data_IF_950009674813
#
_entry.id   IF_950009674813
#
_cell.length_a   1.000
_cell.length_b   1.000
_cell.length_c   1.000
_cell.angle_alpha   90.00
_cell.angle_beta   90.00
_cell.angle_gamma   90.00
#
_symmetry.space_group_name_H-M   'P 1'
#
loop_
_entity.id
_entity.type
_entity.pdbx_description
1 polymer ?
#
# COMPACT_ATOMS: atom_id res chain seq x y z
N UNK A 1 -2.78 -5.17 -20.70
CA UNK A 1 -2.85 -6.86 -19.89
C UNK A 1 -1.94 -7.89 -19.67
N UNK A 2 -1.53 -7.85 -19.83
CA UNK A 2 0.24 -8.75 -19.93
C UNK A 2 0.46 -10.15 -18.41
N UNK A 3 -1.10 -11.32 -18.51
CA UNK A 3 -0.78 -12.10 -17.93
C UNK A 3 0.38 -12.62 -18.14
N UNK A 4 1.48 -12.33 -17.64
CA UNK A 4 2.92 -13.04 -17.26
C UNK A 4 2.62 -14.83 -16.77
N UNK A 5 2.82 -15.53 -17.55
CA UNK A 5 2.50 -17.20 -16.65
C UNK A 5 3.10 -17.22 -15.59
N UNK A 6 1.98 -17.23 -14.81
CA UNK A 6 2.80 -17.54 -13.42
C UNK A 6 3.56 -19.07 -13.22
N UNK A 7 5.02 -18.72 -12.91
CA UNK A 7 5.98 -19.86 -12.70
C UNK A 7 5.43 -20.80 -11.31
N UNK A 8 5.50 -22.10 -11.61
CA UNK A 8 5.04 -23.08 -10.83
C UNK A 8 5.51 -22.83 -9.29
N UNK A 9 4.93 -22.63 -8.17
CA UNK A 9 5.04 -22.11 -6.94
C UNK A 9 5.31 -23.26 -6.33
N UNK A 10 6.15 -23.52 -5.80
CA UNK A 10 6.60 -25.08 -5.16
C UNK A 10 6.59 -24.59 -3.65
N UNK A 11 5.58 -24.93 -2.94
CA UNK A 11 5.96 -24.69 -1.21
C UNK A 11 6.76 -25.92 -0.60
N UNK A 12 7.68 -25.48 0.22
CA UNK A 12 8.06 -26.48 1.28
C UNK A 12 8.15 -25.80 2.89
N UNK A 13 7.73 -26.61 3.34
CA UNK A 13 7.99 -26.51 5.12
C UNK A 13 9.41 -26.49 5.77
N UNK A 14 9.84 -25.61 5.76
CA UNK A 14 11.40 -24.86 7.24
C UNK A 14 11.44 -24.91 8.25
N UNK A 15 11.55 -25.29 9.29
CA UNK A 15 11.60 -24.96 10.81
C UNK A 15 10.32 -24.58 10.94
N UNK A 16 9.30 -25.23 10.84
CA UNK A 16 7.57 -24.90 10.85
C UNK A 16 7.46 -23.43 10.02
N UNK A 17 8.14 -22.89 9.13
CA UNK A 17 7.87 -21.58 8.37
C UNK A 17 7.75 -22.01 6.97
N UNK A 18 6.12 -21.65 6.01
CA UNK A 18 6.17 -22.16 4.88
C UNK A 18 6.63 -21.20 3.82
N UNK A 19 7.64 -21.59 2.87
CA UNK A 19 8.57 -20.88 1.88
C UNK A 19 8.17 -21.44 0.12
N UNK A 20 7.62 -20.14 -0.01
CA UNK A 20 7.74 -20.26 -1.69
C UNK A 20 8.73 -20.19 -2.67
N UNK A 21 8.82 -21.51 -2.71
CA UNK A 21 10.26 -21.98 -3.80
C UNK A 21 9.83 -21.47 -5.78
N UNK A 22 10.62 -20.61 -5.81
CA UNK A 22 10.40 -19.96 -7.34
C UNK A 22 11.12 -20.19 -8.26
N UNK A 23 11.58 -21.14 -9.33
CA UNK A 23 12.63 -21.87 -9.85
C UNK A 23 12.56 -20.48 -10.97
N UNK A 24 13.88 -20.17 -11.17
CA UNK A 24 14.31 -19.20 -12.49
C UNK A 24 15.59 -19.37 -12.84
N UNK A 25 15.41 -18.71 -13.92
CA UNK A 25 17.34 -18.61 -14.27
C UNK A 25 17.97 -17.60 -14.12
N UNK A 26 18.57 -17.47 -12.79
CA UNK A 26 19.13 -16.87 -12.01
C UNK A 26 20.48 -17.73 -11.77
N UNK A 27 21.85 -16.46 -11.37
CA UNK A 27 22.81 -17.48 -11.41
C UNK A 27 22.95 -17.41 -9.05
N UNK A 28 22.23 -16.38 -8.66
CA UNK A 28 22.02 -16.31 -7.13
C UNK A 28 20.82 -16.42 -6.76
N UNK A 29 20.56 -17.59 -5.33
CA UNK A 29 19.35 -17.46 -4.24
C UNK A 29 18.91 -15.87 -3.63
N UNK A 30 17.94 -15.86 -3.65
CA UNK A 30 17.29 -14.93 -3.37
C UNK A 30 16.30 -14.84 -2.41
N UNK A 31 16.01 -14.55 -1.15
CA UNK A 31 15.02 -14.48 -0.17
C UNK A 31 14.70 -13.03 0.19
N UNK A 32 13.50 -13.17 0.10
CA UNK A 32 12.85 -11.97 0.79
C UNK A 32 11.70 -12.62 1.20
N UNK A 33 11.25 -11.68 2.23
CA UNK A 33 10.09 -11.82 3.62
C UNK A 33 9.34 -10.52 3.17
N UNK A 34 7.93 -10.80 2.47
CA UNK A 34 6.84 -9.75 2.18
C UNK A 34 5.85 -9.69 3.33
N UNK A 35 5.04 -8.49 3.01
CA UNK A 35 3.99 -8.21 4.13
C UNK A 35 2.84 -8.43 3.45
N UNK A 36 1.74 -8.70 3.96
CA UNK A 36 1.92 -7.87 4.96
C UNK A 36 1.68 -9.53 6.19
N UNK A 37 1.72 -11.01 5.84
CA UNK A 37 2.04 -11.66 7.08
C UNK A 37 3.13 -11.82 7.04
N UNK A 38 4.51 -11.91 6.54
CA UNK A 38 6.12 -11.83 6.39
C UNK A 38 6.17 -13.10 5.62
N UNK A 39 5.19 -13.37 4.11
CA UNK A 39 5.37 -14.36 3.34
C UNK A 39 6.84 -14.60 2.77
N UNK A 40 7.49 -15.63 3.20
CA UNK A 40 8.50 -15.78 2.70
C UNK A 40 8.86 -16.41 1.37
N UNK A 41 9.68 -15.97 0.41
CA UNK A 41 9.92 -15.97 -0.58
C UNK A 41 10.71 -16.50 -1.57
N UNK A 42 11.41 -17.49 -1.79
CA UNK A 42 12.93 -18.40 -2.43
C UNK A 42 12.84 -18.17 -3.88
N UNK A 43 13.52 -17.50 -4.28
CA UNK A 43 14.07 -17.37 -6.30
C UNK A 43 15.53 -17.88 -5.58
N UNK A 44 14.89 -19.61 -6.55
CA UNK A 44 16.55 -20.28 -6.80
C UNK A 44 16.82 -20.85 -8.23
N UNK A 45 18.04 -20.87 -9.03
CA UNK A 45 18.08 -21.20 -9.92
C UNK A 45 17.69 -22.75 -9.99
N UNK A 46 17.39 -22.58 -11.73
CA UNK A 46 17.41 -24.40 -11.66
C UNK A 46 18.00 -25.30 -11.32
N UNK A 47 19.12 -25.20 -11.09
CA UNK A 47 20.28 -26.40 -10.89
C UNK A 47 20.35 -26.70 -9.35
N UNK A 48 20.02 -25.72 -8.59
CA UNK A 48 19.78 -25.48 -7.00
C UNK A 48 18.76 -26.54 -6.56
N UNK A 49 19.40 -27.71 -5.34
CA UNK A 49 18.45 -28.74 -4.87
C UNK A 49 17.50 -28.02 -3.98
N UNK A 50 15.98 -28.81 -3.64
CA UNK A 50 15.27 -28.19 -2.28
C UNK A 50 15.90 -28.05 -1.34
N UNK A 51 17.19 -29.29 -1.17
CA UNK A 51 17.82 -29.67 0.19
C UNK A 51 18.71 -28.27 0.55
N UNK A 52 19.70 -27.62 -0.60
CA UNK A 52 20.08 -26.42 -0.68
C UNK A 52 19.42 -25.26 -0.40
N UNK A 53 18.42 -24.83 -0.74
CA UNK A 53 17.06 -24.28 -0.62
C UNK A 53 16.70 -24.05 1.13
N UNK A 54 16.57 -25.62 1.74
CA UNK A 54 16.45 -25.32 2.87
C UNK A 54 17.49 -24.95 3.90
N UNK A 55 19.12 -25.55 3.43
CA UNK A 55 20.31 -25.20 4.18
C UNK A 55 20.04 -23.59 3.92
N UNK A 56 19.93 -22.67 3.21
CA UNK A 56 19.93 -21.41 2.83
C UNK A 56 18.74 -20.42 3.55
N UNK A 57 17.22 -21.44 3.71
CA UNK A 57 16.49 -20.90 4.76
C UNK A 57 16.92 -20.91 6.06
N UNK A 58 17.29 -22.01 7.03
CA UNK A 58 17.59 -22.31 7.55
C UNK A 58 18.80 -21.24 7.85
N UNK A 59 19.95 -21.06 8.06
CA UNK A 59 20.98 -20.08 8.10
C UNK A 59 20.43 -18.80 8.33
N UNK A 60 19.43 -18.29 7.46
CA UNK A 60 18.20 -16.86 7.37
C UNK A 60 17.06 -17.04 8.46
N UNK A 61 16.92 -18.12 9.21
CA UNK A 61 16.08 -18.22 10.41
C UNK A 61 16.02 -17.08 10.99
N UNK A 62 17.01 -16.28 11.72
CA UNK A 62 17.31 -15.54 12.27
C UNK A 62 16.92 -13.88 11.75
N UNK A 63 17.08 -13.78 10.74
CA UNK A 63 16.43 -12.61 10.30
C UNK A 63 15.56 -12.93 9.67
N UNK A 64 14.86 -13.62 9.00
CA UNK A 64 13.50 -14.16 8.47
C UNK A 64 12.46 -14.15 9.91
N UNK A 65 12.76 -14.48 11.51
CA UNK A 65 11.64 -14.29 12.40
C UNK A 65 11.65 -12.36 12.34
N UNK A 66 13.20 -11.86 12.26
CA UNK A 66 13.24 -10.50 12.49
C UNK A 66 12.53 -10.01 11.52
N UNK A 67 12.31 -9.94 10.18
CA UNK A 67 11.36 -9.44 8.99
C UNK A 67 10.07 -9.61 9.65
N UNK A 68 9.42 -10.99 9.85
CA UNK A 68 8.40 -10.91 10.31
C UNK A 68 7.61 -10.36 11.19
N UNK A 69 8.71 -10.01 12.70
CA UNK A 69 8.33 -9.14 13.55
C UNK A 69 8.12 -7.84 13.30
N UNK A 70 9.12 -7.12 12.57
CA UNK A 70 9.01 -6.01 12.02
C UNK A 70 7.96 -5.67 11.12
N UNK A 71 7.29 -6.64 10.35
CA UNK A 71 5.87 -6.25 10.05
C UNK A 71 4.50 -6.86 10.90
N UNK A 72 4.86 -7.62 12.18
CA UNK A 72 3.66 -7.65 12.75
C UNK A 72 3.96 -6.16 13.71
N UNK A 73 4.81 -5.39 14.31
CA UNK A 73 5.02 -4.71 14.60
C UNK A 73 4.39 -3.21 13.82
N UNK A 74 4.56 -2.75 12.70
CA UNK A 74 4.27 -1.97 12.04
C UNK A 74 3.03 -1.42 12.26
N UNK A 75 2.43 -0.28 12.72
CA UNK A 75 1.36 -0.29 12.93
C UNK A 75 0.54 0.52 11.75
N UNK A 76 -0.20 -0.83 11.37
CA UNK A 76 -1.15 -0.57 10.13
C UNK A 76 -1.95 0.10 10.68
N UNK A 77 -2.38 1.24 9.55
CA UNK A 77 -2.63 2.33 9.44
C UNK A 77 -4.29 1.72 9.54
N UNK A 78 -4.64 2.10 10.75
CA UNK A 78 -6.32 1.62 11.72
C UNK A 78 -7.15 2.12 10.09
N UNK A 79 -8.41 0.97 9.92
CA UNK A 79 -9.45 1.40 8.90
C UNK A 79 -9.95 2.92 9.31
N UNK A 80 -10.69 3.51 8.43
CA UNK A 80 -10.72 5.02 8.68
C UNK A 80 -11.68 4.92 9.20
N UNK A 81 -12.46 5.20 10.40
CA UNK A 81 -13.94 5.03 10.93
C UNK A 81 -14.85 6.63 10.38
N UNK A 82 -14.46 7.54 9.73
CA UNK A 82 -14.99 8.76 8.98
C UNK A 82 -15.78 9.07 10.27
N UNK A 83 -15.07 9.31 11.33
CA UNK A 83 -15.82 9.91 12.63
C UNK A 83 -15.05 11.55 12.60
N UNK A 84 -16.62 11.91 13.29
CA UNK A 84 -16.03 13.45 13.99
C UNK A 84 -14.62 13.07 14.81
N UNK A 85 -13.64 14.58 14.42
CA UNK A 85 -12.14 14.11 15.42
C UNK A 85 -11.24 13.36 14.88
N UNK A 86 -11.34 12.61 13.84
CA UNK A 86 -10.64 11.71 12.78
C UNK A 86 -9.68 12.82 11.89
N UNK A 87 -8.61 12.66 12.53
CA UNK A 87 -7.31 13.16 11.54
C UNK A 87 -7.19 12.39 10.41
N UNK A 88 -7.50 13.66 9.33
CA UNK A 88 -7.05 13.05 7.54
C UNK A 88 -5.85 14.44 7.45
N UNK A 89 -4.97 13.58 6.66
CA UNK A 89 -3.82 14.42 5.89
C UNK A 89 -4.40 15.02 4.69
N UNK A 90 -3.97 16.74 4.11
CA UNK A 90 -4.05 17.16 2.66
C UNK A 90 -3.26 17.88 2.72
N UNK A 91 -2.56 17.70 1.56
CA UNK A 91 -1.25 18.11 1.24
C UNK A 91 -0.02 18.24 2.13
N UNK A 92 -0.28 17.19 3.29
CA UNK A 92 1.21 16.95 4.48
C UNK A 92 0.53 17.95 5.73
N UNK A 93 -0.87 18.50 5.65
CA UNK A 93 -1.04 19.32 6.56
C UNK A 93 -1.94 18.82 7.50
N UNK A 94 -2.23 18.28 8.81
CA UNK A 94 -2.99 17.53 9.28
C UNK A 94 -4.43 18.55 9.65
N UNK A 95 -5.74 18.13 9.42
CA UNK A 95 -6.64 19.00 9.68
C UNK A 95 -7.94 17.67 10.44
N UNK A 96 -8.75 18.07 11.33
CA UNK A 96 -9.90 17.40 11.54
C UNK A 96 -10.91 17.04 10.79
N UNK A 97 -11.86 15.90 10.89
CA UNK A 97 -13.05 15.70 10.34
C UNK A 97 -13.89 16.08 10.92
N UNK A 98 -15.01 16.79 10.58
CA UNK A 98 -16.54 17.44 10.72
C UNK A 98 -17.13 16.62 9.73
N UNK A 99 -18.04 15.78 10.19
CA UNK A 99 -19.23 14.89 9.23
C UNK A 99 -20.84 16.24 9.73
N UNK A 100 -21.03 16.64 8.44
CA UNK A 100 -22.60 17.66 8.76
C UNK A 100 -23.39 16.59 8.33
N UNK A 101 -24.33 16.05 8.73
CA UNK A 101 -25.53 15.35 8.01
C UNK A 101 -26.31 16.28 7.38
N UNK A 102 -26.76 16.25 6.27
CA UNK A 102 -28.17 17.08 5.50
C UNK A 102 -28.76 16.67 4.82
N UNK A 103 -29.24 16.68 3.74
CA UNK A 103 -30.13 16.70 2.87
C UNK A 103 -29.95 17.07 1.34
N UNK A 104 -28.87 16.88 1.39
CA UNK A 104 -28.01 17.86 0.00
C UNK A 104 -27.20 16.66 -0.38
N UNK A 105 -26.36 17.45 -1.98
CA UNK A 105 -25.61 16.60 -2.47
C UNK A 105 -23.79 16.65 -1.51
N UNK A 106 -23.67 15.81 -1.30
CA UNK A 106 -22.24 15.56 -0.84
C UNK A 106 -21.20 16.16 -1.16
N UNK A 107 -20.82 17.10 -0.33
CA UNK A 107 -19.52 17.94 -0.40
C UNK A 107 -18.31 17.47 0.60
N UNK A 108 -17.22 18.20 0.21
CA UNK A 108 -15.74 18.45 1.62
C UNK A 108 -15.60 19.69 1.03
N UNK A 109 -15.08 20.75 2.32
CA UNK A 109 -14.61 21.96 2.53
C UNK A 109 -13.19 21.64 3.65
N UNK A 110 -12.30 22.44 3.10
CA UNK A 110 -11.48 23.17 3.82
C UNK A 110 -12.07 24.13 4.64
N UNK A 111 -12.24 24.39 6.23
CA UNK A 111 -12.42 25.19 7.01
C UNK A 111 -10.86 25.79 8.05
N UNK A 112 -10.75 26.75 7.31
CA UNK A 112 -9.80 27.48 8.11
C UNK A 112 -8.13 26.37 7.94
N UNK A 113 -7.20 26.48 8.59
CA UNK A 113 -6.07 25.84 8.79
C UNK A 113 -5.94 24.23 9.58
N UNK A 114 -7.29 24.03 9.83
CA UNK A 114 -7.36 22.52 10.95
C UNK A 114 -8.60 21.79 11.09
N UNK A 115 -9.98 22.56 10.05
CA UNK A 115 -10.89 21.66 9.85
C UNK A 115 -11.35 20.87 8.60
N UNK A 116 -11.58 19.89 8.38
CA UNK A 116 -12.14 19.15 7.11
C UNK A 116 -13.43 19.14 7.28
N UNK A 117 -14.46 19.49 6.36
CA UNK A 117 -16.03 19.30 6.71
C UNK A 117 -16.41 18.50 5.16
N UNK A 118 -16.99 17.37 5.93
CA UNK A 118 -17.79 16.32 5.26
C UNK A 118 -18.99 16.30 5.59
N UNK A 119 -19.59 16.79 3.94
CA UNK A 119 -21.25 17.15 4.26
C UNK A 119 -22.08 16.07 3.71
N UNK A 120 -22.53 15.04 3.89
CA UNK A 120 -22.78 13.59 3.57
C UNK A 120 -24.91 13.35 3.83
N UNK A 121 -25.51 12.82 3.32
CA UNK A 121 -26.74 12.20 3.38
C UNK A 121 -26.85 11.53 4.98
N UNK A 122 -27.90 12.06 5.39
CA UNK A 122 -28.50 11.52 6.56
C UNK A 122 -28.22 9.73 6.38
N UNK A 123 -27.63 9.37 7.70
CA UNK A 123 -26.96 7.48 7.55
C UNK A 123 -26.25 7.36 6.66
N UNK A 124 -25.75 8.44 6.14
CA UNK A 124 -24.39 7.23 5.44
C UNK A 124 -23.47 6.70 5.95
N UNK A 125 -22.94 5.44 5.03
CA UNK A 125 -21.94 4.47 6.07
C UNK A 125 -20.51 5.29 6.11
N UNK A 126 -19.60 4.67 6.78
CA UNK A 126 -18.01 4.77 7.14
C UNK A 126 -17.65 4.86 5.14
N UNK A 127 -17.78 3.96 4.65
CA UNK A 127 -17.32 3.38 3.23
C UNK A 127 -17.73 4.58 1.97
N UNK A 128 -19.05 4.97 2.72
CA UNK A 128 -19.66 6.25 1.52
C UNK A 128 -19.12 7.54 1.77
N UNK A 129 -18.84 7.67 3.43
CA UNK A 129 -18.05 8.92 3.61
C UNK A 129 -16.87 8.69 3.19
N UNK A 130 -16.07 7.54 3.33
CA UNK A 130 -14.64 7.73 2.46
C UNK A 130 -14.94 7.74 1.18
N UNK A 131 -15.75 7.04 0.30
CA UNK A 131 -15.81 7.40 -0.98
C UNK A 131 -15.79 9.08 -1.33
N UNK A 132 -16.92 9.73 -0.75
CA UNK A 132 -17.33 11.33 -0.63
C UNK A 132 -15.58 12.16 -0.64
N UNK A 133 -14.72 11.63 -0.10
CA UNK A 133 -13.35 12.04 0.81
C UNK A 133 -12.47 11.52 -0.34
N UNK A 134 -12.41 10.65 -1.09
CA UNK A 134 -11.51 10.08 -2.23
C UNK A 134 -11.95 10.63 -3.10
N UNK A 135 -13.08 10.77 -3.64
CA UNK A 135 -13.24 11.85 -5.19
C UNK A 135 -13.05 13.13 -4.71
N UNK A 136 -13.02 14.12 -3.78
CA UNK A 136 -13.02 14.87 -3.29
C UNK A 136 -10.95 15.21 -2.96
N UNK A 137 -10.63 14.40 -2.78
CA UNK A 137 -9.08 14.72 -3.18
C UNK A 137 -8.60 14.33 -4.70
N UNK A 138 -9.12 12.89 -5.38
CA UNK A 138 -8.61 13.40 -6.86
C UNK A 138 -8.76 14.78 -7.75
N UNK A 139 -10.43 14.93 -6.97
CA UNK A 139 -10.35 16.59 -7.49
C UNK A 139 -9.78 17.31 -7.48
N UNK A 140 -9.04 17.89 -6.01
CA UNK A 140 -8.01 18.73 -5.96
C UNK A 140 -6.56 17.98 -6.21
N UNK A 141 -6.43 17.16 -6.58
CA UNK A 141 -4.81 16.41 -7.45
C UNK A 141 -5.08 16.53 -8.41
N UNK A 142 -5.86 16.63 -9.55
CA UNK A 142 -6.41 17.09 -10.84
C UNK A 142 -6.43 18.71 -10.78
N UNK A 143 -6.49 19.33 -10.01
CA UNK A 143 -6.33 20.98 -10.11
C UNK A 143 -4.88 21.17 -9.78
N UNK A 144 -4.14 20.47 -8.97
CA UNK A 144 -3.16 20.44 -8.83
C UNK A 144 -1.91 19.96 -9.91
N UNK A 145 -2.06 19.18 -10.50
CA UNK A 145 -1.61 18.25 -11.45
C UNK A 145 -0.66 19.59 -12.66
N UNK A 146 -1.57 19.99 -12.88
CA UNK A 146 -1.26 20.91 -14.69
C UNK A 146 -0.03 22.39 -13.97
N UNK A 147 0.06 22.81 -13.18
CA UNK A 147 0.85 23.61 -12.59
C UNK A 147 2.00 22.69 -12.01
N UNK A 148 2.13 21.71 -10.95
CA UNK A 148 3.37 20.68 -11.14
C UNK A 148 4.05 20.19 -12.97
N UNK A 149 2.96 20.01 -13.58
CA UNK A 149 3.68 19.34 -14.87
C UNK A 149 4.04 20.47 -15.87
N UNK A 150 3.83 21.87 -15.35
CA UNK A 150 4.32 23.05 -16.15
C UNK A 150 5.79 22.98 -15.63
N UNK A 151 5.89 23.11 -14.70
CA UNK A 151 7.45 22.86 -13.76
C UNK A 151 7.94 21.94 -14.26
N UNK A 152 7.66 20.93 -14.27
CA UNK A 152 8.85 19.69 -13.76
C UNK A 152 9.17 18.93 -14.92
N UNK A 153 7.99 18.93 -16.35
CA UNK A 153 8.54 18.80 -17.49
C UNK A 153 9.67 18.88 -18.31
N UNK A 154 9.98 20.55 -17.87
CA UNK A 154 11.03 20.83 -19.03
C UNK A 154 12.33 20.64 -17.74
N UNK A 155 12.13 20.68 -16.70
CA UNK A 155 13.44 20.47 -15.76
C UNK A 155 13.77 19.14 -16.12
N UNK A 156 12.81 17.88 -15.92
CA UNK A 156 12.94 16.23 -16.52
C UNK A 156 13.09 16.11 -17.74
N UNK A 157 12.99 17.17 -18.69
CA UNK A 157 12.92 16.73 -20.28
C UNK A 157 12.03 15.89 -20.86
N UNK A 158 10.71 15.43 -20.45
CA UNK A 158 9.63 14.63 -20.47
C UNK A 158 8.49 15.39 -20.75
N UNK A 159 7.38 15.07 -21.79
CA UNK A 159 6.31 15.45 -22.09
C UNK A 159 5.12 13.92 -21.30
N UNK A 160 4.15 14.61 -20.48
CA UNK A 160 3.34 13.93 -20.24
C UNK A 160 2.45 13.23 -21.67
N UNK A 161 2.64 11.90 -21.52
CA UNK A 161 1.26 11.30 -22.71
C UNK A 161 -0.08 11.71 -22.10
N UNK A 162 -0.82 12.09 -22.71
CA UNK A 162 -2.46 12.65 -22.65
C UNK A 162 -3.00 11.23 -22.34
#
# INVERSE_FOLDING_TARGET
>A
MITEASPAIRRITVAGIKVEVVRKDIKNLHLGVYPPHGRVRVAAPLVVSDEAVRLAVIDKLGWIKRQRAKFAEQPRQSQREMVNGESHFFLGRRYRLRVHEHNAPARVALRGIASLDLFVRLGSSAEQREAVLLRWHREQLKALIPPLLEKWQPTLGVQVAA
#
